data_IF_572740392757
#
_entry.id   IF_572740392757
#
_cell.length_a   1.000
_cell.length_b   1.000
_cell.length_c   1.000
_cell.angle_alpha   90.00
_cell.angle_beta   90.00
_cell.angle_gamma   90.00
#
_symmetry.space_group_name_H-M   'P 1'
#
loop_
_entity.id
_entity.type
_entity.pdbx_description
1 polymer ?
#
# COMPACT_ATOMS: atom_id res chain seq x y z
N UNK A 1 -13.43 0.73 60.90
CA UNK A 1 -13.28 0.90 58.86
C UNK A 1 -14.48 -0.12 58.14
N UNK A 2 -15.45 0.89 57.60
CA UNK A 2 -16.71 0.93 57.03
C UNK A 2 -16.72 0.16 56.23
N UNK A 3 -17.08 -1.31 55.74
CA UNK A 3 -17.69 -1.96 54.98
C UNK A 3 -18.06 -1.71 54.30
N UNK A 4 -18.98 -0.88 54.11
CA UNK A 4 -19.92 -0.36 53.16
C UNK A 4 -18.45 0.46 51.93
N UNK A 5 -17.51 1.20 52.37
CA UNK A 5 -16.84 1.78 51.52
C UNK A 5 -15.84 0.43 50.97
N UNK A 6 -15.56 -0.06 51.33
CA UNK A 6 -14.61 -1.66 50.94
C UNK A 6 -15.44 -2.12 49.58
N UNK A 7 -16.88 -2.53 50.01
CA UNK A 7 -17.92 -2.66 49.07
C UNK A 7 -17.63 -2.21 47.72
N UNK A 8 -17.97 -1.02 47.51
CA UNK A 8 -17.27 -0.10 47.00
C UNK A 8 -16.51 -0.25 45.83
N UNK A 9 -15.28 0.17 46.48
CA UNK A 9 -14.36 0.28 45.67
C UNK A 9 -14.09 -1.24 45.10
N UNK A 10 -14.48 -2.56 45.62
CA UNK A 10 -14.12 -3.45 45.17
C UNK A 10 -15.07 -3.83 44.18
N UNK A 11 -16.17 -3.29 43.93
CA UNK A 11 -17.10 -3.18 42.68
C UNK A 11 -16.51 -2.20 41.62
N UNK A 12 -16.33 -1.19 41.97
CA UNK A 12 -15.46 0.03 41.14
C UNK A 12 -13.97 -0.73 40.29
N UNK A 13 -13.29 -1.29 41.19
CA UNK A 13 -12.37 -2.06 40.71
C UNK A 13 -12.37 -3.32 39.65
N UNK A 14 -13.63 -4.43 40.33
CA UNK A 14 -14.20 -4.94 39.10
C UNK A 14 -14.70 -4.62 37.84
N UNK A 15 -15.61 -3.57 37.37
CA UNK A 15 -16.13 -2.79 36.95
C UNK A 15 -15.34 -2.09 35.72
N UNK A 16 -13.54 -1.32 36.18
CA UNK A 16 -12.75 -0.85 35.80
C UNK A 16 -12.41 -2.68 34.84
N UNK A 17 -12.32 -3.21 35.25
CA UNK A 17 -11.84 -4.94 34.99
C UNK A 17 -12.62 -5.20 33.86
N UNK A 18 -13.18 -5.39 34.42
CA UNK A 18 -14.47 -5.89 33.21
C UNK A 18 -14.24 -4.93 32.07
N UNK A 19 -14.43 -3.68 31.38
CA UNK A 19 -14.21 -2.60 30.88
C UNK A 19 -12.91 -3.01 30.06
N UNK A 20 -11.93 -4.04 31.21
CA UNK A 20 -10.66 -4.16 29.82
C UNK A 20 -10.29 -5.38 29.54
N UNK A 21 -11.58 -6.17 29.49
CA UNK A 21 -11.23 -7.48 29.28
C UNK A 21 -12.39 -7.95 28.47
N UNK A 22 -13.36 -6.42 27.86
CA UNK A 22 -14.01 -6.68 26.63
C UNK A 22 -13.16 -6.71 25.54
N UNK A 23 -13.30 -7.50 24.93
CA UNK A 23 -12.23 -7.42 23.27
C UNK A 23 -12.25 -6.40 22.82
N UNK A 24 -11.82 -5.12 22.54
CA UNK A 24 -12.09 -4.15 21.91
C UNK A 24 -12.26 -4.93 20.15
N UNK A 25 -13.31 -5.42 20.03
CA UNK A 25 -13.88 -5.58 18.84
C UNK A 25 -13.83 -4.06 18.74
N UNK A 26 -12.89 -4.58 17.62
CA UNK A 26 -12.72 -3.29 16.04
C UNK A 26 -14.27 -3.34 16.08
N UNK A 27 -14.94 -2.45 16.23
CA UNK A 27 -15.98 -2.00 15.46
C UNK A 27 -15.38 -1.98 14.07
N UNK A 28 -15.71 -3.06 13.10
CA UNK A 28 -15.33 -2.94 11.71
C UNK A 28 -16.60 -2.36 11.60
N UNK A 29 -15.92 -1.23 11.02
CA UNK A 29 -17.35 -0.13 10.35
C UNK A 29 -17.79 -1.30 9.33
N UNK A 30 -18.82 -1.22 9.04
CA UNK A 30 -19.81 -2.00 8.60
C UNK A 30 -19.24 -2.22 7.00
N UNK A 31 -18.53 -2.33 6.76
CA UNK A 31 -17.77 -2.37 5.14
C UNK A 31 -18.49 -2.23 3.76
N UNK A 32 -17.99 -1.31 2.92
CA UNK A 32 -18.62 -0.47 2.07
C UNK A 32 -19.05 -1.82 1.07
N UNK A 33 -20.25 -2.11 0.78
CA UNK A 33 -20.55 -3.33 -0.40
C UNK A 33 -19.55 -3.07 -1.26
N UNK A 34 -19.39 -4.11 -2.31
CA UNK A 34 -18.77 -4.24 -3.60
C UNK A 34 -19.19 -3.11 -4.62
N UNK A 35 -20.72 -3.31 -5.03
CA UNK A 35 -21.46 -2.96 -5.84
C UNK A 35 -21.24 -1.09 -5.29
N UNK A 36 -21.34 -0.43 -4.10
CA UNK A 36 -21.48 0.65 -3.71
C UNK A 36 -19.94 1.16 -3.50
N UNK A 37 -18.83 0.44 -3.60
CA UNK A 37 -17.83 1.38 -4.26
C UNK A 37 -17.48 0.95 -5.68
N UNK A 38 -18.04 -0.20 -6.54
CA UNK A 38 -17.66 0.30 -8.15
C UNK A 38 -18.81 1.46 -8.11
N UNK A 39 -19.90 1.95 -7.59
CA UNK A 39 -20.75 2.91 -8.31
C UNK A 39 -20.00 4.47 -8.24
N UNK A 40 -19.12 4.83 -6.83
CA UNK A 40 -18.46 5.53 -6.71
C UNK A 40 -17.00 5.48 -7.74
N UNK A 41 -16.40 4.72 -7.74
CA UNK A 41 -15.19 4.66 -8.52
C UNK A 41 -15.74 4.97 -9.92
N UNK A 42 -16.56 4.24 -10.18
CA UNK A 42 -17.22 4.83 -11.50
C UNK A 42 -17.82 6.06 -12.00
N UNK A 43 -18.49 6.99 -11.06
CA UNK A 43 -18.82 7.44 -11.10
C UNK A 43 -17.68 8.84 -10.86
N UNK A 44 -16.61 8.40 -10.32
CA UNK A 44 -15.31 9.68 -10.17
C UNK A 44 -14.44 9.35 -11.20
N UNK A 45 -14.42 7.77 -12.52
CA UNK A 45 -14.00 7.92 -13.57
C UNK A 45 -14.70 8.51 -14.88
N UNK A 46 -15.81 8.66 -14.85
CA UNK A 46 -16.45 9.28 -15.78
C UNK A 46 -16.13 10.76 -15.60
N UNK A 47 -16.39 11.22 -14.22
CA UNK A 47 -15.91 12.75 -13.86
C UNK A 47 -14.27 13.55 -14.17
N UNK A 48 -13.58 12.27 -14.36
CA UNK A 48 -12.21 12.76 -14.57
C UNK A 48 -12.29 12.12 -16.04
N UNK A 49 -12.93 11.66 -16.59
CA UNK A 49 -12.70 11.82 -18.52
C UNK A 49 -13.32 12.97 -18.89
N UNK A 50 -14.63 13.38 -18.42
CA UNK A 50 -15.34 14.47 -19.05
C UNK A 50 -14.59 15.47 -18.43
N UNK A 51 -13.95 15.97 -17.58
CA UNK A 51 -12.88 16.98 -16.92
C UNK A 51 -11.49 16.25 -16.18
N UNK A 52 -10.75 16.31 -17.30
CA UNK A 52 -9.45 15.71 -16.65
C UNK A 52 -8.77 16.25 -15.15
N UNK A 53 -8.47 15.89 -14.46
CA UNK A 53 -7.68 16.27 -13.64
C UNK A 53 -6.12 15.75 -12.79
N UNK A 54 -5.79 16.57 -13.28
CA UNK A 54 -3.95 16.71 -12.92
C UNK A 54 -3.79 16.10 -11.19
N UNK A 55 -3.18 14.94 -11.21
CA UNK A 55 -1.89 14.83 -9.87
C UNK A 55 -0.96 15.09 -9.95
N UNK A 56 -0.04 15.17 -9.13
CA UNK A 56 1.25 14.86 -8.81
C UNK A 56 2.06 13.44 -8.64
N UNK A 57 3.13 12.66 -9.38
CA UNK A 57 3.88 11.99 -9.08
C UNK A 57 4.10 11.98 -7.50
N UNK A 58 3.94 11.68 -6.89
CA UNK A 58 4.02 11.12 -5.37
C UNK A 58 5.52 10.70 -5.11
N UNK A 59 5.61 9.61 -5.67
CA UNK A 59 7.15 9.22 -5.79
C UNK A 59 7.10 8.56 -7.04
N UNK A 60 8.94 8.35 -7.58
CA UNK A 60 9.29 7.70 -8.43
C UNK A 60 10.16 6.64 -8.13
N UNK A 61 9.83 5.40 -8.23
CA UNK A 61 10.62 4.44 -7.45
C UNK A 61 11.87 3.88 -8.40
N UNK A 62 12.28 4.25 -9.68
CA UNK A 62 13.07 4.39 -10.78
C UNK A 62 14.05 5.10 -10.48
N UNK A 63 14.04 6.25 -9.29
CA UNK A 63 14.95 7.31 -9.25
C UNK A 63 15.78 7.03 -8.49
N UNK A 64 15.55 6.07 -7.64
CA UNK A 64 16.23 5.33 -6.80
C UNK A 64 17.81 4.49 -7.34
N UNK A 65 17.78 4.14 -8.38
CA UNK A 65 18.40 3.54 -9.20
C UNK A 65 19.37 4.23 -9.90
N UNK A 66 19.60 5.78 -9.56
CA UNK A 66 20.67 6.51 -10.24
C UNK A 66 20.50 6.93 -11.78
N UNK A 67 20.27 6.29 -12.91
CA UNK A 67 19.41 5.53 -13.99
C UNK A 67 18.55 6.43 -15.01
N UNK A 68 17.76 6.20 -13.79
CA UNK A 68 16.66 7.24 -14.34
C UNK A 68 16.49 8.69 -13.84
N UNK A 69 16.13 9.52 -14.58
CA UNK A 69 15.54 11.21 -14.05
C UNK A 69 14.57 10.71 -12.73
N UNK A 70 14.65 11.63 -11.67
CA UNK A 70 13.32 11.75 -10.71
C UNK A 70 11.96 12.47 -11.52
N UNK A 71 10.91 11.66 -11.92
CA UNK A 71 9.59 12.60 -12.54
C UNK A 71 8.55 12.88 -11.02
N UNK A 72 9.54 12.64 -9.89
CA UNK A 72 8.57 13.36 -8.07
C UNK A 72 8.04 14.89 -8.63
N UNK A 73 6.78 15.21 -8.07
CA UNK A 73 6.06 16.03 -8.75
C UNK A 73 5.66 16.80 -10.13
N UNK A 74 6.49 16.12 -11.24
CA UNK A 74 5.48 16.31 -12.40
C UNK A 74 3.97 15.82 -12.72
N UNK A 75 3.13 16.73 -13.27
CA UNK A 75 1.39 16.03 -13.43
C UNK A 75 1.64 15.33 -14.42
N UNK A 76 0.69 14.22 -14.28
CA UNK A 76 0.13 13.25 -15.09
C UNK A 76 -1.43 13.92 -14.69
N UNK A 77 -2.02 13.22 -15.89
CA UNK A 77 -3.56 13.21 -15.74
C UNK A 77 -4.19 12.02 -15.96
N UNK A 78 -5.21 12.35 -15.19
CA UNK A 78 -6.02 11.18 -14.81
C UNK A 78 -6.93 10.57 -15.58
N UNK A 79 -7.63 11.62 -16.40
CA UNK A 79 -8.68 10.32 -17.75
C UNK A 79 -7.80 9.46 -18.69
N UNK A 80 -6.72 9.50 -18.36
CA UNK A 80 -5.82 8.34 -19.09
C UNK A 80 -5.92 7.26 -19.32
N UNK A 81 -5.85 6.88 -17.62
CA UNK A 81 -5.77 5.39 -17.19
C UNK A 81 -7.45 4.42 -17.17
N UNK A 82 -8.15 5.62 -17.47
CA UNK A 82 -9.47 4.70 -17.48
C UNK A 82 -9.82 5.00 -19.01
N UNK A 83 -9.41 5.63 -19.81
CA UNK A 83 -9.51 5.43 -21.64
C UNK A 83 -9.23 4.13 -22.27
N UNK A 84 -8.26 3.52 -21.53
CA UNK A 84 -6.93 3.31 -22.44
C UNK A 84 -7.41 1.58 -21.88
N UNK A 85 -8.35 0.55 -22.61
CA UNK A 85 -8.33 -0.54 -23.08
C UNK A 85 -7.11 -1.59 -22.56
N UNK A 86 -5.60 -1.19 -22.08
CA UNK A 86 -4.63 -1.55 -21.65
C UNK A 86 -4.61 -1.46 -20.16
N UNK A 87 -5.88 -0.78 -18.85
CA UNK A 87 -5.41 -0.28 -17.95
C UNK A 87 -5.44 -2.18 -17.49
N UNK A 88 -4.46 -2.19 -16.65
CA UNK A 88 -4.21 -3.54 -15.45
C UNK A 88 -4.67 -2.40 -14.37
N UNK A 89 -5.59 -3.37 -13.48
CA UNK A 89 -6.16 -3.08 -12.35
C UNK A 89 -6.14 -4.20 -10.91
N UNK A 90 -6.39 -3.73 -9.98
CA UNK A 90 -6.67 -4.44 -8.56
C UNK A 90 -7.40 -3.74 -7.91
N UNK A 91 -8.59 -4.72 -7.50
CA UNK A 91 -9.48 -4.16 -6.78
C UNK A 91 -10.02 -5.10 -5.39
N UNK A 92 -9.30 -4.25 -4.07
CA UNK A 92 -9.13 -4.94 -3.03
C UNK A 92 -8.61 -4.58 -2.00
N UNK A 93 -9.41 -4.64 -0.60
CA UNK A 93 -8.89 -3.84 0.53
C UNK A 93 -8.01 -4.08 1.73
N UNK A 94 -7.02 -3.46 1.13
CA UNK A 94 -5.50 -2.90 0.79
C UNK A 94 -5.44 -2.11 2.57
N UNK A 95 -6.59 -1.65 2.80
CA UNK A 95 -6.17 -1.06 4.30
C UNK A 95 -6.71 -2.02 5.79
N UNK A 96 -7.55 -3.16 4.98
CA UNK A 96 -8.40 -4.00 6.23
C UNK A 96 -9.61 -2.74 7.00
N UNK A 97 -9.97 -2.13 6.60
CA UNK A 97 -11.47 -1.24 6.68
C UNK A 97 -12.60 -1.95 6.22
N UNK A 98 -12.61 -2.87 5.42
CA UNK A 98 -13.40 -2.90 4.64
C UNK A 98 -14.13 -2.45 3.27
N UNK A 99 -12.82 -1.49 2.86
CA UNK A 99 -13.58 -0.74 1.63
C UNK A 99 -12.47 -0.77 1.19
N UNK A 100 -13.16 -1.37 -0.26
CA UNK A 100 -11.62 -1.74 -1.43
C UNK A 100 -11.21 -0.67 -1.77
N UNK A 101 -9.65 -0.85 -1.74
CA UNK A 101 -9.17 0.32 -2.89
C UNK A 101 -9.03 -0.14 -4.13
N UNK A 102 -8.54 1.13 -5.15
CA UNK A 102 -8.80 0.63 -6.55
C UNK A 102 -7.02 0.68 -6.88
N UNK A 103 -6.13 -0.16 -6.94
CA UNK A 103 -4.90 0.32 -8.62
C UNK A 103 -5.51 0.36 -9.41
N UNK A 104 -4.63 0.90 -10.06
CA UNK A 104 -4.32 0.84 -11.57
C UNK A 104 -3.38 1.49 -12.28
N UNK A 105 -2.52 0.32 -13.22
CA UNK A 105 -1.58 0.88 -13.83
C UNK A 105 -2.13 1.35 -15.27
N UNK A 106 -1.10 2.64 -15.30
CA UNK A 106 -1.29 3.56 -16.64
C UNK A 106 -0.21 3.37 -17.81
N UNK A 107 -0.35 3.17 -18.74
CA UNK A 107 0.27 3.50 -20.13
C UNK A 107 1.97 4.53 -19.44
N UNK A 108 2.95 4.19 -19.88
CA UNK A 108 3.93 4.87 -19.23
C UNK A 108 4.59 4.53 -17.83
N UNK A 109 4.09 3.25 -17.27
CA UNK A 109 4.73 2.73 -16.15
C UNK A 109 4.22 3.35 -14.47
N UNK A 110 2.93 4.41 -14.40
CA UNK A 110 2.70 4.78 -13.59
C UNK A 110 1.35 4.24 -12.40
N UNK A 111 1.37 4.27 -11.46
CA UNK A 111 0.67 3.20 -10.54
C UNK A 111 -0.34 4.36 -10.11
N UNK A 112 -1.15 4.17 -10.08
CA UNK A 112 -2.49 5.49 -9.54
C UNK A 112 -3.21 4.45 -8.49
N UNK A 113 -3.17 4.60 -7.12
CA UNK A 113 -3.78 4.34 -5.88
C UNK A 113 -5.10 5.14 -5.59
N UNK A 114 -6.01 4.64 -5.45
CA UNK A 114 -7.12 5.43 -5.18
C UNK A 114 -7.99 4.78 -3.85
N UNK A 115 -8.67 5.85 -3.07
CA UNK A 115 -9.36 4.99 -1.96
C UNK A 115 -10.69 5.36 -2.01
N UNK A 116 -11.66 5.22 -0.76
CA UNK A 116 -13.16 5.91 -0.57
C UNK A 116 -12.77 5.68 1.18
N UNK A 117 -13.14 7.33 0.62
CA UNK A 117 -12.62 7.80 2.54
C UNK A 117 -13.66 8.95 2.51
N UNK A 118 -15.23 8.75 3.37
CA UNK A 118 -16.10 9.63 3.68
C UNK A 118 -17.06 10.19 2.74
N UNK A 119 -17.51 8.61 1.93
CA UNK A 119 -18.24 8.34 0.59
C UNK A 119 -17.77 9.33 -0.65
N UNK A 120 -16.30 9.73 -0.54
CA UNK A 120 -15.46 10.57 -1.60
C UNK A 120 -14.42 9.37 -2.50
N UNK A 121 -14.23 9.76 -3.20
CA UNK A 121 -13.22 8.85 -4.25
C UNK A 121 -12.07 9.88 -3.80
N UNK A 122 -10.84 9.37 -3.52
CA UNK A 122 -9.27 10.00 -2.99
C UNK A 122 -8.03 9.49 -4.07
N UNK A 123 -7.83 10.07 -4.62
CA UNK A 123 -6.32 9.59 -4.81
C UNK A 123 -5.28 9.46 -3.84
N UNK A 124 -4.60 8.91 -3.21
CA UNK A 124 -3.52 8.54 -2.47
C UNK A 124 -2.19 8.82 -2.97
N UNK A 125 -1.58 8.39 -4.12
CA UNK A 125 -1.00 8.39 -4.83
C UNK A 125 -0.66 7.94 -6.31
N UNK A 126 0.19 9.04 -7.05
CA UNK A 126 0.62 8.63 -8.26
C UNK A 126 2.17 8.26 -7.99
N UNK A 127 2.52 6.56 -8.56
CA UNK A 127 3.89 5.98 -8.27
C UNK A 127 3.75 5.86 -9.87
N UNK A 128 5.56 6.16 -9.93
CA UNK A 128 6.42 6.25 -11.37
C UNK A 128 6.95 4.74 -10.75
N UNK A 129 7.22 4.11 -11.49
CA UNK A 129 7.44 2.83 -11.82
C UNK A 129 8.25 2.37 -13.27
N UNK A 130 8.89 1.02 -12.67
CA UNK A 130 9.59 1.02 -14.33
C UNK A 130 9.09 -0.58 -14.79
N UNK A 131 8.00 -1.21 -14.20
CA UNK A 131 7.55 -2.32 -14.96
C UNK A 131 5.83 -1.49 -15.45
N UNK A 132 5.32 -2.04 -16.13
CA UNK A 132 3.72 -2.04 -16.47
C UNK A 132 2.97 -2.79 -15.15
N UNK A 133 3.71 -3.59 -14.83
CA UNK A 133 2.77 -4.50 -14.04
C UNK A 133 3.69 -5.13 -12.57
N UNK A 134 3.95 -3.63 -12.00
CA UNK A 134 5.07 -3.94 -10.65
C UNK A 134 4.17 -4.98 -9.75
N UNK A 135 4.41 -5.94 -8.83
CA UNK A 135 4.26 -6.59 -8.10
C UNK A 135 3.61 -6.26 -7.43
N UNK A 136 2.44 -6.29 -6.61
CA UNK A 136 1.88 -5.95 -5.67
C UNK A 136 1.55 -7.44 -4.37
N UNK A 137 1.92 -7.08 -3.28
CA UNK A 137 1.86 -8.28 -2.18
C UNK A 137 0.86 -7.42 -1.41
N UNK A 138 0.09 -8.16 -0.20
CA UNK A 138 -0.70 -7.70 1.11
C UNK A 138 -0.16 -8.54 2.16
N UNK A 139 -0.18 -8.61 3.25
CA UNK A 139 -0.15 -8.76 4.45
C UNK A 139 -1.34 -8.05 5.60
N UNK A 140 -2.14 -9.37 5.65
CA UNK A 140 -3.17 -9.01 5.98
C UNK A 140 -3.19 -9.08 7.64
N UNK A 141 -2.28 -9.40 8.08
CA UNK A 141 -1.80 -9.44 9.63
C UNK A 141 -1.51 -7.85 10.63
N UNK A 142 -1.17 -6.87 9.52
CA UNK A 142 -0.84 -5.98 9.94
C UNK A 142 -1.16 -4.65 8.73
N UNK A 143 -2.01 -5.18 7.69
CA UNK A 143 -2.94 -4.67 7.07
C UNK A 143 -1.87 -3.28 6.44
N UNK A 144 -0.37 -4.14 5.55
CA UNK A 144 0.07 -3.50 4.92
C UNK A 144 0.44 -3.84 3.96
N UNK A 145 0.87 -2.95 2.33
CA UNK A 145 1.22 -3.80 1.01
C UNK A 145 2.33 -3.25 1.00
N UNK A 146 2.86 -4.05 0.18
CA UNK A 146 3.93 -3.95 -0.73
C UNK A 146 4.07 -3.53 -2.24
N UNK A 147 4.48 -2.27 -2.65
CA UNK A 147 4.89 -2.53 -4.14
C UNK A 147 6.28 -3.00 -4.48
N UNK A 148 6.66 -3.63 -5.03
CA UNK A 148 7.94 -4.32 -5.58
C UNK A 148 8.19 -4.20 -6.48
N UNK A 149 9.37 -3.34 -7.27
CA UNK A 149 9.64 -2.97 -8.92
C UNK A 149 11.23 -3.14 -8.73
N UNK A 150 11.80 -4.19 -10.00
CA UNK A 150 12.67 -4.24 -10.23
C UNK A 150 13.10 -2.93 -11.20
N UNK A 151 14.07 -2.07 -10.75
CA UNK A 151 14.13 -0.91 -11.14
C UNK A 151 15.25 -1.44 -12.41
N UNK A 152 16.50 -2.88 -11.76
CA UNK A 152 17.38 -3.24 -13.11
C UNK A 152 17.42 -4.39 -12.99
N UNK A 153 18.14 -5.51 -13.63
CA UNK A 153 18.36 -6.35 -13.37
C UNK A 153 18.94 -6.90 -12.25
N UNK A 154 19.70 -5.25 -11.26
CA UNK A 154 20.77 -6.39 -10.20
C UNK A 154 20.15 -5.28 -9.35
N UNK A 155 18.94 -4.51 -9.39
CA UNK A 155 18.11 -3.79 -8.23
C UNK A 155 16.88 -3.92 -8.07
N UNK A 156 16.24 -4.64 -6.92
CA UNK A 156 14.81 -4.78 -6.67
C UNK A 156 14.80 -3.64 -5.39
N UNK A 157 13.49 -3.12 -5.33
CA UNK A 157 13.06 -2.36 -4.11
C UNK A 157 11.71 -2.51 -4.17
N UNK A 158 11.57 -2.82 -2.70
CA UNK A 158 10.21 -2.96 -2.33
C UNK A 158 9.63 -2.03 -1.01
N UNK A 159 8.46 -1.29 -1.45
CA UNK A 159 8.01 0.24 -0.58
C UNK A 159 7.36 -0.87 0.05
N UNK A 160 7.13 -0.55 0.88
CA UNK A 160 5.69 -1.15 2.14
C UNK A 160 5.10 0.39 2.60
N UNK A 161 4.13 -0.15 2.25
CA UNK A 161 2.78 1.25 2.71
C UNK A 161 1.51 0.86 3.39
N UNK A 162 1.37 1.55 4.26
CA UNK A 162 -0.10 1.17 4.95
C UNK A 162 -1.23 2.90 4.53
N UNK A 163 -2.28 2.31 4.15
CA UNK A 163 -3.62 3.16 4.10
C UNK A 163 -4.17 3.08 5.67
N UNK A 164 -4.51 4.28 6.10
CA UNK A 164 -4.93 4.53 7.41
C UNK A 164 -5.92 6.17 7.34
N UNK A 165 -7.37 6.17 7.34
CA UNK A 165 -8.20 7.21 7.61
C UNK A 165 -8.03 7.88 6.02
N UNK A 166 -8.17 7.27 5.27
CA UNK A 166 -7.81 7.95 3.84
C UNK A 166 -6.63 8.62 3.27
N UNK A 167 -5.36 8.14 3.97
CA UNK A 167 -4.06 8.77 3.45
C UNK A 167 -3.12 7.65 3.51
N UNK A 168 -2.17 7.50 2.70
CA UNK A 168 -1.21 6.75 2.23
C UNK A 168 -0.10 7.21 3.15
N UNK A 169 0.84 6.20 3.90
CA UNK A 169 2.47 6.29 4.57
C UNK A 169 3.21 5.10 3.95
N UNK A 170 3.96 5.59 3.88
CA UNK A 170 5.55 4.65 3.75
C UNK A 170 6.23 4.56 4.81
N UNK A 171 6.30 3.19 5.37
CA UNK A 171 6.50 2.25 6.04
C UNK A 171 7.97 2.27 6.43
N UNK A 172 8.54 1.46 5.44
CA UNK A 172 9.80 1.01 4.64
C UNK A 172 9.73 0.79 3.57
N UNK A 173 11.21 1.05 2.96
CA UNK A 173 11.57 1.16 1.91
C UNK A 173 13.15 -0.11 1.79
N UNK A 174 12.93 -1.15 1.13
CA UNK A 174 13.92 -2.53 1.21
C UNK A 174 14.35 -2.39 -0.30
N UNK A 175 15.89 -2.37 -0.07
CA UNK A 175 16.04 -2.66 -1.65
C UNK A 175 17.44 -3.32 -1.35
N UNK A 176 17.22 -4.40 -2.16
CA UNK A 176 18.28 -5.45 -2.83
C UNK A 176 19.51 -5.21 -4.15
N UNK A 177 20.49 -4.88 -3.83
CA UNK A 177 21.29 -4.47 -5.24
C UNK A 177 22.59 -6.10 -4.72
N UNK A 178 22.26 -6.30 -6.13
CA UNK A 178 22.50 -7.69 -6.61
C UNK A 178 24.12 -7.42 -7.28
N UNK A 179 25.06 -8.14 -6.59
CA UNK A 179 26.42 -8.39 -7.17
C UNK A 179 26.52 -9.33 -8.23
N UNK A 180 27.95 -9.26 -8.49
CA UNK A 180 28.44 -9.77 -10.13
C UNK A 180 27.64 -11.52 -9.53
N UNK A 181 27.58 -12.13 -10.72
CA UNK A 181 27.16 -13.38 -10.87
C UNK A 181 28.39 -14.35 -10.34
N UNK A 182 28.39 -15.07 -9.53
CA UNK A 182 29.23 -16.04 -9.12
C UNK A 182 28.20 -17.36 -10.14
N UNK A 183 28.98 -18.56 -10.72
CA UNK A 183 28.78 -20.13 -10.85
C UNK A 183 27.65 -20.61 -10.33
N UNK A 184 27.03 -20.02 -9.16
CA UNK A 184 25.63 -20.52 -8.42
C UNK A 184 24.36 -19.19 -8.87
N UNK A 185 24.43 -18.30 -9.12
CA UNK A 185 23.60 -17.07 -8.99
C UNK A 185 24.57 -15.88 -8.41
N UNK A 186 22.67 -15.02 -8.55
CA UNK A 186 23.28 -13.79 -8.08
C UNK A 186 23.28 -13.65 -6.42
N UNK A 187 24.36 -13.07 -6.09
CA UNK A 187 24.33 -12.55 -4.51
C UNK A 187 23.96 -11.57 -4.02
N UNK A 188 23.29 -11.35 -3.22
CA UNK A 188 22.88 -9.85 -2.98
C UNK A 188 24.10 -9.55 -1.91
N UNK A 189 24.80 -8.04 -2.37
CA UNK A 189 25.94 -7.71 -1.74
C UNK A 189 25.56 -6.57 -1.05
N UNK A 190 24.67 -5.65 -1.69
CA UNK A 190 24.17 -4.45 -0.92
C UNK A 190 22.61 -4.57 -0.53
N UNK A 191 22.34 -4.10 0.96
CA UNK A 191 21.17 -4.43 1.27
C UNK A 191 20.66 -2.70 2.13
N UNK A 192 20.03 -2.11 1.39
CA UNK A 192 19.45 -0.71 1.89
C UNK A 192 18.00 -0.98 2.23
N UNK A 193 18.11 -0.28 3.70
CA UNK A 193 17.02 0.35 4.21
C UNK A 193 16.62 2.00 4.42
N UNK A 194 15.63 2.40 3.61
CA UNK A 194 15.30 3.49 3.16
C UNK A 194 16.30 4.50 2.53
N UNK A 195 17.19 3.70 1.51
CA UNK A 195 18.27 4.63 1.10
C UNK A 195 18.76 4.33 1.39
N UNK A 196 19.54 3.89 2.46
CA UNK A 196 20.37 3.72 3.90
C UNK A 196 21.20 2.58 3.47
N UNK A 197 22.33 2.20 3.81
CA UNK A 197 23.54 0.95 3.69
C UNK A 197 23.53 0.22 4.74
N UNK A 198 22.58 -0.85 5.03
CA UNK A 198 22.23 -1.19 6.87
C UNK A 198 22.85 -2.98 6.42
N UNK A 199 23.60 -3.68 7.17
CA UNK A 199 23.99 -4.93 7.56
C UNK A 199 22.53 -6.05 7.71
N UNK A 200 22.72 -7.00 6.81
CA UNK A 200 22.00 -8.00 6.74
C UNK A 200 20.96 -8.51 7.92
N UNK A 201 21.72 -8.39 9.03
CA UNK A 201 20.57 -8.38 10.25
C UNK A 201 19.36 -7.38 10.36
N UNK A 202 20.15 -6.10 10.19
CA UNK A 202 18.61 -5.03 10.18
C UNK A 202 17.61 -5.20 8.97
N UNK A 203 18.50 -5.72 7.68
CA UNK A 203 17.98 -5.94 6.71
C UNK A 203 16.84 -7.02 7.15
N UNK A 204 16.79 -8.02 7.21
CA UNK A 204 16.61 -9.30 7.53
C UNK A 204 15.21 -8.90 8.37
N UNK A 205 15.47 -7.76 9.64
CA UNK A 205 14.57 -7.96 11.06
C UNK A 205 13.24 -7.09 10.22
N UNK A 206 13.48 -6.07 9.15
CA UNK A 206 12.54 -5.42 8.90
C UNK A 206 12.02 -6.21 8.04
N UNK A 207 12.29 -7.16 6.61
CA UNK A 207 11.92 -8.22 5.77
C UNK A 207 11.07 -8.79 6.74
N UNK A 208 11.23 -9.43 7.76
CA UNK A 208 10.01 -10.14 8.70
C UNK A 208 9.15 -9.59 9.25
N UNK A 209 9.50 -8.24 9.90
CA UNK A 209 8.22 -7.26 9.91
C UNK A 209 7.23 -7.58 9.32
N UNK A 210 7.36 -6.86 8.00
CA UNK A 210 6.51 -6.27 6.93
C UNK A 210 6.53 -7.50 5.86
N UNK A 211 7.37 -7.86 5.08
CA UNK A 211 7.45 -8.77 4.40
C UNK A 211 7.21 -10.57 4.66
N UNK A 212 7.20 -11.03 6.01
CA UNK A 212 7.05 -12.10 5.93
C UNK A 212 5.31 -12.49 6.18
N UNK A 213 5.05 -13.84 5.39
CA UNK A 213 3.86 -14.19 5.12
C UNK A 213 2.50 -12.87 3.99
N UNK A 214 3.06 -12.42 3.37
CA UNK A 214 2.24 -11.54 1.89
C UNK A 214 2.08 -12.37 0.90
N UNK A 215 1.01 -12.53 0.50
CA UNK A 215 0.13 -13.06 -0.95
C UNK A 215 0.10 -11.57 -1.74
N UNK A 216 0.67 -12.52 -3.10
CA UNK A 216 0.67 -11.81 -4.37
C UNK A 216 -1.09 -11.77 -4.37
N UNK A 217 -1.14 -10.18 -5.19
CA UNK A 217 -2.27 -9.90 -5.94
C UNK A 217 -2.02 -9.59 -6.96
N UNK A 218 -2.69 -10.41 -7.90
CA UNK A 218 -3.05 -10.67 -9.15
C UNK A 218 -3.14 -9.40 -9.95
N UNK A 219 -2.96 -8.81 -10.54
CA UNK A 219 -3.81 -7.82 -11.92
C UNK A 219 -4.73 -8.34 -12.15
N UNK A 220 -6.07 -7.75 -12.41
CA UNK A 220 -7.06 -7.89 -13.76
C UNK A 220 -7.49 -7.05 -14.76
N UNK A 221 -7.71 -7.68 -16.15
CA UNK A 221 -7.45 -6.82 -17.01
C UNK A 221 -7.05 -7.10 -18.53
N UNK A 222 -7.21 -6.91 -19.61
CA UNK A 222 -6.66 -6.94 -20.99
C UNK A 222 -5.96 -8.08 -21.29
N UNK A 223 -6.54 -9.44 -20.81
CA UNK A 223 -6.38 -10.82 -21.06
C UNK A 223 -7.53 -11.62 -21.02
N UNK A 224 -8.82 -11.12 -20.66
CA UNK A 224 -9.95 -12.21 -20.46
C UNK A 224 -10.75 -11.75 -21.78
#
# INVERSE_FOLDING_TARGET
MNMKRIFQKIIVVLLAAVLWILPIQSVQAAGMSYSKASQLYTEAQCRWIAHPRKVKITDDLRARSGWFGNDTGKKVDLHRPFCSDMSHWIWTDLSGDGVPEYLAVIPGGQLIILTIYKNKVKVLAVLQTTSIMPDVYYNRQNNTFTIAASITARLTSRNVYKIQKGKLYRLATLSDAIGQMNGYGYVPVNRYLNGKLVSKSKYNRYYKKYCKNMQIINWKGAQE
#
